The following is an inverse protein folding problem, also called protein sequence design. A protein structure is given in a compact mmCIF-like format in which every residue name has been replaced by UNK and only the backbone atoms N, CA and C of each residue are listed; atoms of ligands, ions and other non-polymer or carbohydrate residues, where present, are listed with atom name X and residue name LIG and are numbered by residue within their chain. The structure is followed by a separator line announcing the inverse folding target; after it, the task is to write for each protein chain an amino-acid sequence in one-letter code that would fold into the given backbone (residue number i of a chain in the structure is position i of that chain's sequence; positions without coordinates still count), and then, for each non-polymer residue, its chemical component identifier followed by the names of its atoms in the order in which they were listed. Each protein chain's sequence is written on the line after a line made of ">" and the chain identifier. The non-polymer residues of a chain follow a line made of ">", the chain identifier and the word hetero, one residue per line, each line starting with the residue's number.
data_IF_677030187092
#
_entry.id   IF_677030187092
#
_cell.length_a   1.000
_cell.length_b   1.000
_cell.length_c   1.000
_cell.angle_alpha   90.00
_cell.angle_beta   90.00
_cell.angle_gamma   90.00
#
_symmetry.space_group_name_H-M   'P 1'
#
loop_
_entity.id
_entity.type
_entity.pdbx_description
1 polymer ?
#
# COMPACT_ATOMS: atom_id res chain seq x y z
N UNK A 1 8.18 12.93 4.96
CA UNK A 1 8.81 12.49 3.73
C UNK A 1 8.07 13.28 2.44
N UNK A 2 8.67 13.06 1.53
CA UNK A 2 8.15 13.49 -0.03
C UNK A 2 8.61 12.40 -1.12
N UNK A 3 7.45 11.44 -1.03
CA UNK A 3 7.21 10.65 -2.34
C UNK A 3 6.86 11.11 -3.56
N UNK A 4 7.65 10.46 -4.60
CA UNK A 4 7.78 10.71 -5.80
C UNK A 4 6.03 10.48 -6.97
N UNK A 5 6.03 11.24 -7.63
CA UNK A 5 4.28 10.90 -8.22
C UNK A 5 4.05 9.39 -8.24
N UNK A 6 5.15 8.44 -8.72
CA UNK A 6 4.77 7.30 -9.39
C UNK A 6 4.38 6.43 -7.64
N UNK A 7 5.43 6.72 -6.78
CA UNK A 7 5.29 6.32 -5.10
C UNK A 7 3.86 6.54 -4.64
N UNK A 8 3.51 7.90 -4.81
CA UNK A 8 2.18 8.16 -4.20
C UNK A 8 1.06 7.91 -5.08
N UNK A 9 0.76 7.35 -6.64
CA UNK A 9 0.10 6.93 -7.06
C UNK A 9 -0.08 5.20 -6.73
N UNK A 10 1.39 4.67 -6.26
CA UNK A 10 1.13 3.13 -6.26
C UNK A 10 1.18 3.01 -4.39
N UNK A 11 0.82 3.77 -3.65
CA UNK A 11 0.65 3.89 -2.24
C UNK A 11 -1.56 4.21 -2.36
N UNK A 12 -1.86 5.16 -2.95
CA UNK A 12 -2.98 5.35 -3.64
C UNK A 12 -3.94 3.99 -3.98
N UNK A 13 -3.15 2.82 -5.21
CA UNK A 13 -3.34 2.03 -5.39
C UNK A 13 -3.26 1.07 -4.47
N UNK A 14 -2.43 0.69 -2.98
CA UNK A 14 -2.37 -0.26 -2.65
C UNK A 14 -3.64 -0.15 -1.45
N UNK A 15 -3.84 1.26 -0.90
CA UNK A 15 -4.60 1.63 -0.25
C UNK A 15 -5.99 1.21 -0.45
N UNK A 16 -6.29 1.41 -2.22
CA UNK A 16 -7.51 0.67 -2.90
C UNK A 16 -7.86 -0.83 -2.75
N UNK A 17 -6.87 -1.21 -3.43
CA UNK A 17 -6.24 -3.10 -3.26
C UNK A 17 -6.78 -3.58 -1.58
N UNK A 18 -6.11 -2.74 -0.46
CA UNK A 18 -6.80 -3.07 0.59
C UNK A 18 -7.85 -3.40 0.91
N UNK A 19 -8.61 -2.07 0.63
CA UNK A 19 -10.02 -1.83 0.87
C UNK A 19 -11.12 -2.29 0.75
N UNK A 20 -10.37 -2.69 -0.95
CA UNK A 20 -11.18 -3.87 -2.08
C UNK A 20 -11.53 -5.51 -1.35
N UNK A 21 -10.18 -5.73 -0.51
CA UNK A 21 -10.24 -6.91 -0.66
C UNK A 21 -10.90 -7.28 1.22
N UNK A 22 -10.95 -6.20 1.69
CA UNK A 22 -11.92 -6.22 3.35
C UNK A 22 -13.41 -5.44 3.02
N UNK A 23 -13.78 -5.11 1.76
CA UNK A 23 -15.34 -4.42 1.96
C UNK A 23 -15.05 -3.01 2.20
N UNK A 24 -14.13 -2.33 2.57
CA UNK A 24 -13.72 -0.99 2.82
C UNK A 24 -14.31 0.09 2.05
N UNK A 25 -14.60 0.87 2.50
CA UNK A 25 -15.04 2.39 1.50
C UNK A 25 -13.65 3.27 1.98
N UNK A 26 -13.32 3.59 2.85
CA UNK A 26 -12.68 4.52 3.09
C UNK A 26 -11.01 4.40 4.45
N UNK A 27 -10.53 4.98 4.71
CA UNK A 27 -9.50 4.80 5.47
C UNK A 27 -9.66 4.43 6.67
N UNK A 28 -10.61 5.20 7.38
CA UNK A 28 -11.05 4.61 8.83
C UNK A 28 -11.14 3.54 9.18
N UNK A 29 -11.47 2.53 8.09
CA UNK A 29 -12.03 1.21 7.60
C UNK A 29 -10.93 0.24 7.77
N UNK A 30 -9.75 0.71 7.34
CA UNK A 30 -8.32 0.09 7.61
C UNK A 30 -7.69 0.81 9.09
N UNK A 31 -8.09 1.19 10.01
CA UNK A 31 -7.31 2.00 11.11
C UNK A 31 -7.80 0.68 12.18
N UNK A 32 -6.52 0.18 12.89
CA UNK A 32 -6.82 -1.00 13.47
C UNK A 32 -6.77 -2.11 13.22
N UNK A 33 -7.14 -2.16 11.73
CA UNK A 33 -7.52 -3.85 11.14
C UNK A 33 -5.93 -4.26 11.00
N UNK A 34 -5.76 -5.42 11.69
CA UNK A 34 -4.54 -6.43 11.60
C UNK A 34 -4.05 -6.90 10.33
N UNK A 35 -5.12 -6.66 9.44
CA UNK A 35 -5.14 -7.68 7.83
C UNK A 35 -5.14 -6.45 6.51
N UNK A 36 -4.42 -5.60 6.87
CA UNK A 36 -3.89 -4.69 5.63
C UNK A 36 -3.13 -5.29 4.77
N UNK A 37 -3.25 -6.07 4.46
CA UNK A 37 -2.04 -6.75 3.62
C UNK A 37 -1.88 -6.33 2.46
N UNK A 38 -0.77 -6.18 1.35
CA UNK A 38 -0.29 -5.40 0.31
C UNK A 38 0.65 -6.33 -0.12
N UNK A 39 0.85 -6.68 -1.59
CA UNK A 39 1.83 -7.10 -2.25
C UNK A 39 1.97 -6.56 -3.81
N UNK A 40 3.33 -6.37 -4.54
CA UNK A 40 3.40 -6.09 -5.90
C UNK A 40 2.45 -6.70 -6.67
N UNK A 41 2.07 -7.09 -6.66
CA UNK A 41 0.99 -7.67 -7.75
C UNK A 41 -0.28 -6.77 -7.52
N UNK A 42 -0.28 -6.38 -6.61
CA UNK A 42 -1.63 -5.25 -6.60
C UNK A 42 -1.62 -4.12 -7.19
N UNK A 43 -0.16 -3.75 -7.51
CA UNK A 43 0.04 -2.81 -8.31
C UNK A 43 0.43 -2.59 -9.89
N UNK A 44 0.76 -4.35 -10.00
CA UNK A 44 0.24 -5.00 -11.35
C UNK A 44 -1.10 -5.13 -11.78
N UNK A 45 -2.19 -5.17 -11.33
CA UNK A 45 -3.32 -5.32 -11.18
C UNK A 45 -4.05 -3.87 -11.57
N UNK A 46 -3.02 -2.95 -10.77
CA UNK A 46 -3.63 -1.38 -11.05
C UNK A 46 -2.91 -0.82 -12.39
N UNK A 47 -2.43 -1.63 -13.25
CA UNK A 47 -1.56 -1.76 -14.40
C UNK A 47 -0.30 -1.22 -15.02
N UNK A 48 0.88 -0.92 -13.59
CA UNK A 48 2.02 -1.56 -13.50
C UNK A 48 2.40 -2.01 -14.34
N UNK A 49 3.51 -2.54 -15.31
CA UNK A 49 4.76 -3.71 -15.47
C UNK A 49 4.60 -4.25 -14.41
N UNK A 50 4.81 -5.86 -14.26
CA UNK A 50 5.87 -6.59 -12.97
C UNK A 50 6.93 -5.91 -12.57
N UNK A 51 7.81 -5.62 -13.58
CA UNK A 51 9.12 -4.89 -13.01
C UNK A 51 9.23 -3.75 -12.35
N UNK A 52 8.32 -3.11 -13.05
CA UNK A 52 7.87 -1.27 -12.61
C UNK A 52 7.29 -1.86 -10.90
N UNK A 53 6.06 -2.49 -10.59
CA UNK A 53 5.67 -3.32 -9.77
C UNK A 53 6.92 -3.20 -8.19
N UNK A 54 7.19 -4.57 -8.97
CA UNK A 54 8.47 -4.70 -7.79
C UNK A 54 9.65 -3.23 -7.30
N UNK A 55 9.72 -2.80 -8.31
CA UNK A 55 10.67 -1.78 -8.07
C UNK A 55 10.02 -0.57 -6.94
N UNK A 56 8.73 0.15 -7.71
CA UNK A 56 8.24 0.80 -6.96
C UNK A 56 7.56 0.36 -5.43
N UNK A 57 7.30 -0.72 -5.19
CA UNK A 57 6.48 -1.84 -4.13
C UNK A 57 7.83 -1.85 -3.50
N UNK A 58 9.36 -2.36 -3.61
CA UNK A 58 10.45 -2.47 -2.69
C UNK A 58 10.37 -0.93 -2.44
N UNK A 59 10.30 0.23 -3.14
CA UNK A 59 10.79 1.48 -2.42
C UNK A 59 10.02 2.11 -1.43
N UNK A 60 8.57 1.58 -1.29
CA UNK A 60 7.38 2.11 -0.50
C UNK A 60 7.88 0.97 0.68
N UNK A 61 8.41 -0.14 0.53
CA UNK A 61 9.08 -1.08 1.83
C UNK A 61 10.18 -0.37 2.30
N UNK A 62 10.90 0.39 1.61
CA UNK A 62 12.58 1.13 2.15
C UNK A 62 12.04 2.13 2.48
N UNK A 63 11.00 3.18 2.28
CA UNK A 63 10.41 4.14 3.10
C UNK A 63 9.80 3.81 4.44
N UNK A 64 9.55 2.78 4.57
CA UNK A 64 8.64 2.07 5.44
C UNK A 64 7.40 2.17 5.52
N UNK A 65 6.75 2.57 4.75
CA UNK A 65 5.27 2.62 4.10
C UNK A 65 4.86 0.85 3.72
N UNK A 66 5.25 -0.22 3.70
CA UNK A 66 4.57 -1.33 3.43
C UNK A 66 6.01 -1.91 4.72
N UNK A 67 5.47 -2.50 5.60
CA UNK A 67 6.76 -3.81 6.00
C UNK A 67 6.39 -5.12 6.59
N UNK A 68 7.40 -6.28 6.61
CA UNK A 68 6.89 -7.36 6.50
C UNK A 68 6.37 -7.95 7.63
N UNK A 69 5.36 -8.80 7.51
CA UNK A 69 4.68 -8.80 8.83
C UNK A 69 4.44 -10.68 8.60
N UNK A 70 4.27 -11.28 9.52
CA UNK A 70 4.71 -12.52 9.97
C UNK A 70 3.98 -14.05 8.55
N UNK A 71 4.83 -14.72 7.87
CA UNK A 71 4.09 -15.19 7.04
C UNK A 71 4.49 -15.01 5.63
N UNK A 72 5.36 -14.31 5.38
CA UNK A 72 6.24 -13.72 4.06
C UNK A 72 4.50 -12.67 3.42
N UNK A 73 3.58 -11.93 4.12
CA UNK A 73 2.88 -11.06 3.59
C UNK A 73 3.46 -9.74 4.16
N UNK A 74 3.21 -8.28 3.42
CA UNK A 74 3.40 -7.01 3.67
C UNK A 74 2.02 -6.88 4.06
N UNK A 75 2.40 -5.47 5.19
CA UNK A 75 1.31 -5.08 5.32
C UNK A 75 1.75 -3.63 5.67
N UNK A 76 0.36 -2.68 5.28
CA UNK A 76 0.80 -1.47 5.42
C UNK A 76 1.20 -0.81 6.55
N UNK A 77 1.74 0.31 6.75
CA UNK A 77 2.14 1.04 7.87
C UNK A 77 1.14 1.18 8.90
N UNK A 78 1.08 1.12 10.32
CA UNK A 78 0.59 1.88 10.79
C UNK A 78 0.24 3.88 10.98
N UNK A 79 1.05 4.08 10.38
CA UNK A 79 1.27 5.50 9.99
C UNK A 79 -0.17 6.12 9.89
N UNK A 80 -1.27 6.15 10.16
CA UNK A 80 -2.20 6.09 9.70
C UNK A 80 -2.63 7.88 8.86
N UNK A 81 -1.79 8.74 9.57
CA UNK A 81 -1.59 10.25 9.26
C UNK A 81 -1.01 10.31 8.03
N UNK A 82 0.09 9.78 8.08
CA UNK A 82 0.86 9.14 6.50
C UNK A 82 -0.18 8.58 5.79
N UNK A 83 -0.80 7.77 5.76
CA UNK A 83 -1.64 6.87 4.93
C UNK A 83 -2.63 7.81 4.28
N UNK A 84 -3.11 8.66 5.62
CA UNK A 84 -3.92 9.78 4.80
C UNK A 84 -3.73 10.53 4.12
N UNK A 85 -2.62 10.67 3.45
CA UNK A 85 -2.08 12.06 2.10
C UNK A 85 -2.20 11.18 0.98
N UNK A 86 -2.29 9.75 0.81
CA UNK A 86 -3.09 8.93 -0.53
C UNK A 86 -3.89 8.29 -0.30
N UNK A 87 -5.17 8.82 0.78
CA UNK A 87 -6.42 8.23 0.70
C UNK A 87 -7.47 9.25 -0.61
N UNK A 88 -7.54 9.29 -1.78
CA UNK A 88 -8.12 10.51 -2.29
C UNK A 88 -10.04 9.64 -2.21
#
# INVERSE_FOLDING_TARGET
>A
MTLTENQAAAMTALIKSCLNNMGGKNINDLMGDPFTWVEASDLVNAGWSQKQAEGTFGSLVAEGLAHHDEGAVYALTNDWEELRKYHA
#
